data_IF_130324751184
#
_entry.id   IF_130324751184
#
_cell.length_a   1.000
_cell.length_b   1.000
_cell.length_c   1.000
_cell.angle_alpha   90.00
_cell.angle_beta   90.00
_cell.angle_gamma   90.00
#
_symmetry.space_group_name_H-M   'P 1'
#
loop_
_entity.id
_entity.type
_entity.pdbx_description
1 polymer ?
#
# COMPACT_ATOMS: atom_id res chain seq x y z
N UNK A 1 12.04 -15.73 5.15
CA UNK A 1 11.97 -13.78 4.99
C UNK A 1 13.02 -13.37 3.95
N UNK A 2 12.53 -13.44 2.73
CA UNK A 2 13.20 -12.37 1.98
C UNK A 2 14.22 -10.72 2.88
N UNK A 3 15.03 -10.57 2.50
CA UNK A 3 15.56 -9.41 3.27
C UNK A 3 15.32 -8.17 2.63
N UNK A 4 14.20 -7.49 3.06
CA UNK A 4 13.28 -6.38 2.49
C UNK A 4 14.64 -5.00 2.75
N UNK A 5 15.02 -4.38 1.77
CA UNK A 5 16.15 -3.63 1.94
C UNK A 5 15.74 -2.08 1.78
N UNK A 6 14.75 -1.61 1.54
CA UNK A 6 13.71 -0.48 1.47
C UNK A 6 13.65 -0.29 2.97
N UNK A 7 14.15 0.40 3.97
CA UNK A 7 14.46 0.71 5.15
C UNK A 7 12.33 1.41 5.78
N UNK A 8 11.97 2.39 5.28
CA UNK A 8 10.22 2.37 5.35
C UNK A 8 9.50 1.29 5.24
N UNK A 9 9.69 0.85 3.87
CA UNK A 9 8.68 -0.72 3.82
C UNK A 9 8.88 -1.61 4.72
N UNK A 10 10.15 -1.79 4.90
CA UNK A 10 10.84 -3.04 5.96
C UNK A 10 9.67 -2.44 7.44
N UNK A 11 10.60 -1.33 7.92
CA UNK A 11 9.71 -0.61 9.21
C UNK A 11 7.34 -1.04 9.16
N UNK A 12 7.53 -0.77 8.25
CA UNK A 12 5.75 -0.79 8.03
C UNK A 12 5.30 -2.12 7.95
N UNK A 13 6.51 -2.67 7.14
CA UNK A 13 6.05 -4.37 7.46
C UNK A 13 5.89 -5.04 8.85
N UNK A 14 7.17 -4.72 9.19
CA UNK A 14 7.48 -5.53 10.63
C UNK A 14 6.35 -4.73 11.26
N UNK A 15 6.30 -3.65 11.59
CA UNK A 15 5.08 -3.28 12.65
C UNK A 15 3.63 -3.82 12.11
N UNK A 16 2.93 -4.09 10.64
CA UNK A 16 1.85 -4.44 10.15
C UNK A 16 1.73 -6.10 10.52
N UNK A 17 3.12 -7.17 10.47
CA UNK A 17 2.76 -8.17 10.81
C UNK A 17 3.46 -8.46 12.37
N UNK A 18 3.30 -7.59 12.78
CA UNK A 18 3.57 -7.79 14.74
C UNK A 18 2.09 -7.67 15.42
N UNK A 19 1.10 -6.81 14.57
CA UNK A 19 0.19 -6.51 15.08
C UNK A 19 -0.83 -7.90 14.45
N UNK A 20 -0.80 -8.13 13.53
CA UNK A 20 -1.05 -9.64 12.92
C UNK A 20 -0.91 -10.57 13.85
N UNK A 21 0.38 -10.52 14.28
CA UNK A 21 0.61 -11.90 14.85
C UNK A 21 0.13 -11.84 16.58
N UNK A 22 -0.43 -10.33 16.95
CA UNK A 22 -0.83 -10.42 18.26
C UNK A 22 -2.48 -10.55 18.05
N UNK A 23 -2.74 -10.51 16.60
CA UNK A 23 -4.31 -10.40 17.01
C UNK A 23 -4.77 -11.74 16.77
N UNK A 24 -3.74 -12.65 15.62
CA UNK A 24 -3.93 -13.90 16.24
C UNK A 24 -3.86 -14.64 17.36
N UNK A 25 -2.84 -14.24 18.15
CA UNK A 25 -2.50 -14.92 19.63
C UNK A 25 -3.85 -14.38 19.96
N UNK A 26 -4.77 -13.30 20.21
CA UNK A 26 -5.65 -13.10 20.38
C UNK A 26 -6.88 -13.96 20.67
N UNK A 27 -6.83 -14.32 19.22
CA UNK A 27 -7.91 -15.18 18.50
C UNK A 27 -7.90 -16.38 18.68
N UNK A 28 -6.75 -16.68 18.77
CA UNK A 28 -6.47 -18.12 19.34
C UNK A 28 -6.89 -18.58 21.14
N UNK A 29 -6.68 -17.18 21.64
CA UNK A 29 -6.72 -17.51 23.22
C UNK A 29 -8.05 -17.53 23.54
N UNK A 30 -8.79 -16.49 22.37
CA UNK A 30 -10.29 -16.89 22.67
C UNK A 30 -10.95 -18.43 22.25
N UNK A 31 -10.67 -19.20 21.41
CA UNK A 31 -11.15 -20.76 21.00
C UNK A 31 -11.20 -21.27 22.52
N UNK A 32 -9.60 -21.29 23.27
CA UNK A 32 -9.55 -21.74 24.26
C UNK A 32 -9.98 -21.35 25.89
N UNK A 33 -10.72 -20.31 25.94
CA UNK A 33 -11.09 -19.99 27.09
C UNK A 33 -12.20 -18.84 27.40
N UNK A 34 -13.68 -18.94 27.52
CA UNK A 34 -15.01 -18.45 27.40
C UNK A 34 -14.91 -16.97 28.29
N UNK A 35 -13.60 -16.83 29.11
CA UNK A 35 -13.57 -15.63 29.84
C UNK A 35 -12.77 -14.90 29.61
N UNK A 36 -12.28 -14.84 28.33
CA UNK A 36 -11.49 -13.60 27.47
C UNK A 36 -12.21 -12.95 26.65
N UNK A 37 -13.28 -14.03 26.02
CA UNK A 37 -14.39 -13.28 25.32
C UNK A 37 -15.00 -12.12 25.45
N UNK A 38 -15.31 -12.28 26.84
CA UNK A 38 -16.22 -10.98 27.33
C UNK A 38 -15.02 -9.35 27.78
N UNK A 39 -13.39 -9.59 27.50
CA UNK A 39 -12.72 -8.62 27.59
C UNK A 39 -12.13 -8.03 26.26
N UNK A 40 -12.24 -8.56 25.10
CA UNK A 40 -12.08 -8.64 23.67
C UNK A 40 -13.90 -7.68 23.02
N UNK A 41 -14.61 -8.39 23.46
CA UNK A 41 -15.50 -7.80 22.40
C UNK A 41 -16.63 -6.85 23.40
N UNK A 42 -16.85 -5.99 23.01
CA UNK A 42 -17.58 -4.55 23.47
C UNK A 42 -19.46 -5.39 23.46
N UNK A 43 -18.98 -4.77 25.11
CA UNK A 43 -20.69 -5.50 25.49
C UNK A 43 -21.74 -4.93 24.35
N UNK A 44 -22.00 -3.88 24.04
CA UNK A 44 -22.71 -3.77 23.45
C UNK A 44 -23.19 -4.45 21.85
N UNK A 45 -22.22 -5.11 21.23
CA UNK A 45 -21.64 -6.49 20.21
C UNK A 45 -22.61 -7.33 20.84
N UNK A 46 -22.01 -7.71 22.02
CA UNK A 46 -22.46 -8.64 22.69
C UNK A 46 -24.31 -9.25 22.63
N UNK A 47 -25.20 -8.22 22.39
CA UNK A 47 -26.13 -8.25 22.96
C UNK A 47 -26.90 -8.19 21.80
N UNK A 48 -26.35 -8.17 20.85
CA UNK A 48 -26.67 -8.26 19.36
C UNK A 48 -27.40 -9.70 18.60
N UNK A 49 -26.89 -11.19 19.21
CA UNK A 49 -26.74 -12.09 19.06
C UNK A 49 -27.38 -13.25 19.70
N UNK A 50 -27.81 -14.55 19.70
CA UNK A 50 -28.20 -15.48 20.41
C UNK A 50 -27.27 -16.57 20.69
N UNK A 51 -26.19 -16.64 20.28
CA UNK A 51 -25.01 -17.55 20.40
C UNK A 51 -24.19 -16.89 20.26
N UNK A 52 -23.19 -16.53 22.01
CA UNK A 52 -21.82 -15.77 22.20
C UNK A 52 -20.35 -16.63 21.18
N UNK A 53 -20.69 -17.69 20.69
CA UNK A 53 -19.40 -18.59 20.66
C UNK A 53 -19.37 -17.76 19.05
N UNK A 54 -20.50 -18.29 18.11
CA UNK A 54 -20.73 -17.49 17.09
C UNK A 54 -19.81 -16.32 16.56
N UNK A 55 -20.82 -15.46 17.19
CA UNK A 55 -20.43 -14.32 17.43
C UNK A 55 -18.64 -13.70 17.52
N UNK A 56 -18.70 -13.99 18.59
CA UNK A 56 -17.01 -13.86 18.72
C UNK A 56 -16.01 -14.37 18.02
N UNK A 57 -16.15 -15.63 16.68
CA UNK A 57 -15.32 -15.95 15.58
C UNK A 57 -16.12 -15.22 14.62
N UNK A 58 -17.46 -14.85 14.30
CA UNK A 58 -17.28 -13.84 13.26
C UNK A 58 -16.90 -12.16 13.48
N UNK A 59 -16.93 -11.63 14.80
CA UNK A 59 -16.24 -10.24 14.82
C UNK A 59 -14.52 -10.44 14.67
N UNK A 60 -14.22 -11.70 15.67
CA UNK A 60 -12.52 -11.49 14.67
C UNK A 60 -12.28 -11.93 13.88
N UNK A 61 -13.18 -12.52 12.68
CA UNK A 61 -12.91 -12.93 11.45
C UNK A 61 -12.97 -11.46 10.77
N UNK A 62 -14.10 -10.63 11.11
CA UNK A 62 -13.93 -9.21 10.65
C UNK A 62 -13.34 -8.34 11.09
N UNK A 63 -12.41 -8.40 12.16
CA UNK A 63 -11.30 -7.56 12.69
C UNK A 63 -10.07 -7.74 11.90
N UNK A 64 -9.79 -9.53 11.43
CA UNK A 64 -8.74 -9.72 10.83
C UNK A 64 -8.65 -9.36 9.57
N UNK A 65 -9.52 -9.31 8.77
CA UNK A 65 -10.52 -8.65 7.71
C UNK A 65 -9.84 -7.22 7.32
N UNK A 66 -10.31 -6.76 8.62
CA UNK A 66 -10.18 -5.22 8.77
C UNK A 66 -8.96 -4.58 8.89
N UNK A 67 -8.12 -5.45 9.93
CA UNK A 67 -6.51 -5.21 9.82
C UNK A 67 -5.97 -5.46 8.36
N UNK A 68 -5.73 -6.75 7.81
CA UNK A 68 -4.98 -6.96 6.30
C UNK A 68 -5.68 -6.02 5.86
N UNK A 69 -7.25 -5.47 5.22
CA UNK A 69 -7.87 -4.44 4.49
C UNK A 69 -7.08 -2.95 4.81
N UNK A 70 -6.46 -2.40 5.94
CA UNK A 70 -6.08 -1.22 6.53
C UNK A 70 -3.72 -1.64 6.40
N UNK A 71 -3.75 -2.66 6.78
CA UNK A 71 -2.27 -3.14 5.80
C UNK A 71 -1.75 -2.92 4.33
N UNK A 72 -2.79 -3.49 3.51
CA UNK A 72 -2.65 -3.02 2.49
C UNK A 72 -2.51 -1.70 1.93
N UNK A 73 -4.07 -0.82 2.62
CA UNK A 73 -3.87 0.63 2.56
C UNK A 73 -1.99 1.19 3.05
N UNK A 74 -1.76 0.88 3.91
CA UNK A 74 -0.82 1.15 4.71
C UNK A 74 0.79 0.59 4.10
N UNK A 75 0.43 -0.11 3.41
CA UNK A 75 1.93 -0.57 2.81
C UNK A 75 2.17 0.26 1.81
N UNK A 76 0.66 0.04 1.09
CA UNK A 76 0.96 1.10 -0.34
C UNK A 76 1.16 2.64 -0.55
N UNK A 77 0.81 3.22 0.73
CA UNK A 77 1.02 4.48 1.29
C UNK A 77 2.32 4.80 1.66
N UNK A 78 3.02 3.68 2.34
CA UNK A 78 4.88 3.78 2.26
C UNK A 78 5.47 3.73 1.22
N UNK A 79 4.66 3.14 0.13
CA UNK A 79 5.63 2.51 -1.03
C UNK A 79 5.65 4.29 -2.09
N UNK A 80 4.00 5.01 -2.03
CA UNK A 80 3.71 6.21 -3.00
C UNK A 80 4.93 7.32 -2.32
N UNK A 81 4.83 7.35 -0.81
CA UNK A 81 5.60 8.31 0.09
C UNK A 81 7.39 7.79 -0.37
N UNK A 82 7.51 6.97 -1.00
CA UNK A 82 9.12 6.77 -0.93
C UNK A 82 9.35 7.09 -2.54
N UNK A 83 8.43 6.61 -3.26
CA UNK A 83 8.91 6.77 -4.53
C UNK A 83 8.45 8.11 -5.28
N UNK A 84 7.37 8.98 -4.90
CA UNK A 84 7.25 10.17 -4.60
C UNK A 84 8.55 11.11 -4.19
N UNK A 85 8.99 10.98 -3.00
CA UNK A 85 9.84 11.13 -2.68
C UNK A 85 11.31 11.46 -3.34
N UNK A 86 11.37 10.46 -3.83
CA UNK A 86 12.51 10.35 -4.88
C UNK A 86 12.27 10.83 -6.21
N UNK A 87 11.19 10.78 -7.00
CA UNK A 87 10.65 11.43 -8.16
C UNK A 87 10.68 12.68 -8.12
N UNK A 88 10.40 13.43 -6.82
CA UNK A 88 10.33 14.49 -6.45
C UNK A 88 11.43 15.11 -6.36
N UNK A 89 12.67 14.76 -5.66
CA UNK A 89 14.02 15.39 -5.95
C UNK A 89 14.41 15.23 -7.41
N UNK A 90 14.50 13.90 -7.92
CA UNK A 90 15.06 14.01 -9.87
C UNK A 90 14.00 14.96 -10.36
N UNK A 91 13.05 15.20 -10.27
CA UNK A 91 12.24 16.11 -11.32
C UNK A 91 13.10 17.64 -10.50
N UNK A 92 12.90 17.81 -9.63
CA UNK A 92 13.59 19.16 -9.01
C UNK A 92 15.13 19.45 -9.91
N UNK A 93 16.12 18.24 -9.80
CA UNK A 93 16.98 18.60 -10.56
C UNK A 93 17.16 18.79 -11.95
N UNK A 94 16.18 18.18 -12.99
CA UNK A 94 16.03 18.13 -14.06
C UNK A 94 15.20 19.70 -14.31
N UNK A 95 14.56 20.05 -13.32
CA UNK A 95 13.75 21.74 -13.75
C UNK A 95 14.94 22.00 -13.77
N UNK A 96 15.53 21.96 -12.60
CA UNK A 96 16.71 23.14 -11.90
C UNK A 96 17.68 23.62 -13.27
N UNK A 97 18.09 21.83 -14.07
CA UNK A 97 19.03 21.73 -15.28
C UNK A 97 18.31 22.44 -16.71
N UNK A 98 17.10 22.09 -16.80
CA UNK A 98 16.18 22.91 -18.19
C UNK A 98 16.08 24.31 -17.68
N UNK A 99 15.85 24.66 -16.44
CA UNK A 99 15.69 25.81 -16.15
C UNK A 99 16.86 26.76 -16.00
N UNK A 100 17.98 26.39 -16.00
CA UNK A 100 18.97 27.10 -16.09
C UNK A 100 19.78 27.26 -17.59
N UNK A 101 18.84 26.41 -18.31
CA UNK A 101 19.41 26.35 -20.40
C UNK A 101 19.03 27.73 -20.54
N UNK A 102 20.08 28.54 -21.36
CA UNK A 102 19.88 29.86 -22.41
C UNK A 102 19.47 29.35 -23.50
N UNK A 103 19.61 28.71 -24.29
CA UNK A 103 19.13 28.32 -25.82
C UNK A 103 17.93 28.97 -25.78
N UNK A 104 17.70 29.66 -26.94
CA UNK A 104 17.46 31.01 -27.81
C UNK A 104 15.82 30.42 -28.71
N UNK A 105 15.91 29.18 -28.97
CA UNK A 105 14.84 28.82 -29.88
C UNK A 105 12.94 29.17 -29.29
N UNK A 106 12.33 29.12 -30.16
CA UNK A 106 11.03 29.36 -29.32
C UNK A 106 10.35 27.83 -29.08
N UNK A 107 10.69 27.36 -29.72
CA UNK A 107 10.34 25.89 -29.53
C UNK A 107 10.94 25.28 -28.65
N UNK A 108 11.98 25.66 -28.09
CA UNK A 108 12.77 25.31 -27.00
C UNK A 108 12.04 25.95 -25.72
N UNK A 109 12.07 27.28 -25.78
CA UNK A 109 11.17 27.83 -24.68
C UNK A 109 10.30 27.53 -24.93
N UNK A 110 9.14 27.07 -25.43
CA UNK A 110 7.95 26.76 -25.46
C UNK A 110 7.54 25.33 -24.85
N UNK A 111 8.89 24.38 -24.95
CA UNK A 111 8.76 23.00 -24.19
C UNK A 111 9.24 23.14 -22.66
N UNK A 112 10.24 24.16 -22.15
CA UNK A 112 10.93 24.82 -21.20
C UNK A 112 9.52 24.68 -20.25
N UNK A 113 9.13 25.78 -20.91
CA UNK A 113 7.92 26.30 -20.11
C UNK A 113 6.67 25.61 -19.71
N UNK A 114 6.23 25.12 -20.72
CA UNK A 114 5.29 23.34 -20.38
C UNK A 114 5.89 22.46 -19.49
N UNK A 115 6.95 22.55 -19.49
CA UNK A 115 7.65 21.39 -18.34
C UNK A 115 8.22 21.54 -17.14
N UNK A 116 8.64 23.10 -16.85
CA UNK A 116 8.67 23.35 -15.54
C UNK A 116 7.19 24.19 -14.57
N UNK A 117 6.22 24.38 -15.55
CA UNK A 117 5.02 25.04 -15.48
C UNK A 117 4.09 23.54 -15.51
N UNK A 118 4.43 22.54 -15.75
CA UNK A 118 3.21 21.06 -15.92
C UNK A 118 3.13 20.71 -14.24
N UNK A 119 1.85 21.01 -14.07
CA UNK A 119 1.43 20.64 -12.78
C UNK A 119 1.27 18.71 -13.02
N UNK A 120 1.78 18.39 -11.97
CA UNK A 120 2.12 16.68 -11.78
C UNK A 120 1.18 16.31 -11.00
N UNK A 121 0.17 15.42 -11.46
CA UNK A 121 -0.81 14.59 -10.79
C UNK A 121 0.07 13.43 -9.91
N UNK A 122 -0.05 13.88 -8.42
CA UNK A 122 0.88 12.96 -7.67
C UNK A 122 -0.08 11.64 -7.28
N UNK A 123 -0.35 10.68 -7.91
CA UNK A 123 -1.57 9.58 -7.99
C UNK A 123 -0.33 8.22 -8.67
N UNK A 124 -0.93 7.05 -7.61
CA UNK A 124 -0.26 5.89 -7.99
C UNK A 124 -0.27 5.66 -9.53
N UNK A 125 -1.30 6.15 -10.58
CA UNK A 125 -1.67 5.33 -11.96
C UNK A 125 -0.26 6.21 -12.26
N UNK A 126 0.19 7.37 -12.15
CA UNK A 126 1.13 8.53 -12.89
C UNK A 126 2.93 7.94 -12.43
N UNK A 127 2.72 7.03 -11.46
CA UNK A 127 3.74 6.54 -10.93
C UNK A 127 4.09 5.51 -11.94
N UNK A 128 2.72 4.65 -11.87
CA UNK A 128 3.17 3.60 -12.36
C UNK A 128 3.68 3.57 -14.03
N UNK A 129 2.64 4.76 -14.81
CA UNK A 129 3.07 5.16 -16.23
C UNK A 129 4.14 5.62 -16.34
N UNK A 130 5.10 5.94 -14.98
CA UNK A 130 6.43 6.55 -15.14
C UNK A 130 7.42 5.46 -15.29
N UNK A 131 7.30 4.21 -14.52
CA UNK A 131 8.24 3.49 -14.06
C UNK A 131 8.17 2.04 -15.39
N UNK A 132 6.89 2.02 -15.71
CA UNK A 132 6.55 1.12 -16.85
C UNK A 132 7.51 1.00 -18.14
N UNK A 133 8.09 0.04 -18.81
CA UNK A 133 9.41 0.29 -18.97
C UNK A 133 10.74 -0.15 -18.97
N UNK A 134 11.04 0.65 -16.98
CA UNK A 134 12.53 0.97 -16.68
C UNK A 134 12.22 -0.66 -15.31
N UNK A 135 10.68 -1.01 -15.05
CA UNK A 135 11.00 -1.57 -13.95
C UNK A 135 10.63 -2.98 -14.76
N UNK A 136 10.60 -4.31 -14.11
CA UNK A 136 10.29 -5.75 -14.78
C UNK A 136 9.06 -5.34 -14.82
N UNK A 137 8.12 -6.24 -16.32
CA UNK A 137 7.14 -6.40 -16.40
C UNK A 137 6.23 -7.07 -15.48
N UNK A 138 6.93 -8.09 -14.93
CA UNK A 138 6.17 -9.23 -13.91
C UNK A 138 5.82 -8.10 -12.60
N UNK A 139 6.66 -7.16 -12.06
CA UNK A 139 6.17 -6.38 -10.77
C UNK A 139 5.79 -5.32 -11.20
N UNK A 140 5.54 -4.91 -12.43
CA UNK A 140 4.21 -3.77 -13.11
C UNK A 140 2.95 -4.34 -12.74
N UNK A 141 2.68 -5.52 -13.39
CA UNK A 141 1.57 -6.39 -13.26
C UNK A 141 1.36 -6.53 -11.88
N UNK A 142 2.25 -7.08 -11.06
CA UNK A 142 1.93 -7.30 -9.82
C UNK A 142 1.46 -5.75 -8.74
N UNK A 143 2.29 -4.52 -9.21
CA UNK A 143 1.94 -3.66 -9.12
C UNK A 143 0.32 -2.98 -9.15
N UNK A 144 0.05 -3.76 -10.06
CA UNK A 144 -1.24 -2.88 -10.88
C UNK A 144 -2.01 -3.71 -9.96
N UNK A 145 -2.22 -4.95 -9.96
CA UNK A 145 -3.06 -6.17 -8.82
C UNK A 145 -2.89 -5.58 -7.98
N UNK A 146 -2.15 -4.98 -7.02
CA UNK A 146 -1.59 -4.49 -5.90
C UNK A 146 -2.83 -3.17 -5.63
N UNK A 147 -2.57 -2.50 -6.43
CA UNK A 147 -3.35 -1.27 -6.98
C UNK A 147 -4.68 -1.56 -7.05
N UNK A 148 -5.31 -2.43 -7.06
CA UNK A 148 -6.66 -2.71 -7.68
C UNK A 148 -7.12 -3.23 -6.54
N UNK A 149 -6.83 -3.89 -5.67
CA UNK A 149 -7.17 -4.28 -4.51
C UNK A 149 -6.98 -3.42 -3.10
N UNK A 150 -6.13 -2.14 -3.57
CA UNK A 150 -6.25 -1.05 -2.37
C UNK A 150 -7.85 -0.13 -2.82
N UNK A 151 -7.47 -0.05 -4.23
CA UNK A 151 -8.73 0.97 -4.88
C UNK A 151 -10.04 0.26 -4.74
N UNK A 152 -10.30 -1.23 -4.35
CA UNK A 152 -11.58 -1.79 -4.23
C UNK A 152 -11.81 -1.68 -2.73
N UNK A 153 -10.58 -1.76 -1.65
CA UNK A 153 -10.78 -1.52 -0.57
C UNK A 153 -11.48 -0.16 0.02
N UNK A 154 -10.15 0.49 -0.36
CA UNK A 154 -10.75 2.31 -0.24
C UNK A 154 -11.86 2.66 -0.55
N UNK A 155 -12.65 2.31 -2.13
CA UNK A 155 -13.84 2.86 -1.99
C UNK A 155 -15.17 1.93 -1.84
N UNK A 156 -14.85 0.99 -0.63
CA UNK A 156 -15.61 0.61 -0.15
C UNK A 156 -16.53 -0.62 -0.43
N UNK A 157 -15.39 -1.05 -1.15
CA UNK A 157 -16.01 -2.55 -2.25
C UNK A 157 -17.28 -2.07 -3.13
N UNK A 158 -17.49 -1.06 -3.43
CA UNK A 158 -18.85 -0.44 -4.32
C UNK A 158 -19.01 -0.65 -5.63
N UNK A 159 -17.10 -0.69 -6.15
CA UNK A 159 -16.73 -0.63 -7.63
C UNK A 159 -15.76 -1.23 -8.04
N UNK A 160 -16.10 -2.26 -9.11
CA UNK A 160 -15.46 -3.26 -9.67
C UNK A 160 -15.89 -4.76 -9.16
N UNK A 161 -14.89 -5.76 -9.36
CA UNK A 161 -15.14 -7.07 -9.23
C UNK A 161 -14.16 -7.12 -8.27
N UNK A 162 -14.35 -8.32 -6.78
CA UNK A 162 -13.33 -8.60 -6.00
C UNK A 162 -11.90 -8.91 -6.51
N UNK A 163 -11.11 -8.43 -6.40
CA UNK A 163 -10.08 -9.41 -6.60
C UNK A 163 -9.94 -10.32 -6.29
N UNK A 164 -9.05 -11.44 -7.80
CA UNK A 164 -9.71 -12.89 -7.98
C UNK A 164 -8.29 -13.55 -6.90
N UNK A 165 -7.04 -12.88 -5.95
CA UNK A 165 -5.65 -13.66 -5.42
C UNK A 165 -6.01 -12.47 -4.52
N UNK A 166 -6.04 -12.75 -2.93
CA UNK A 166 -5.67 -12.07 -1.80
C UNK A 166 -3.96 -12.28 -1.80
N UNK A 167 -3.05 -11.30 -2.11
CA UNK A 167 -1.69 -11.61 -2.08
C UNK A 167 -1.77 -11.36 -0.22
N UNK A 168 -0.63 -12.03 0.30
CA UNK A 168 0.08 -11.71 1.09
C UNK A 168 0.35 -10.97 1.75
N UNK A 169 0.22 -10.27 2.76
CA UNK A 169 1.20 -9.30 3.25
C UNK A 169 2.47 -8.96 3.45
N UNK A 170 3.53 -10.16 3.23
CA UNK A 170 4.70 -10.37 2.70
C UNK A 170 5.02 -10.30 1.24
N UNK A 171 3.95 -10.79 0.50
CA UNK A 171 4.21 -11.21 -0.78
C UNK A 171 3.70 -9.54 -1.87
N UNK A 172 3.41 -8.24 -0.73
CA UNK A 172 3.26 -7.38 -1.33
C UNK A 172 3.99 -6.63 -0.96
N UNK A 173 4.68 -6.62 0.39
CA UNK A 173 5.85 -5.74 0.78
C UNK A 173 6.95 -6.58 0.05
N UNK A 174 7.40 -7.60 -0.34
CA UNK A 174 8.60 -7.87 -0.91
C UNK A 174 8.46 -7.59 -2.39
N UNK A 175 7.16 -7.57 -3.54
CA UNK A 175 7.02 -6.51 -4.36
C UNK A 175 7.32 -5.61 -4.48
N UNK A 176 6.77 -4.48 -3.17
CA UNK A 176 6.96 -3.23 -3.24
C UNK A 176 8.21 -3.09 -2.95
N UNK A 177 9.06 -3.93 -2.25
CA UNK A 177 10.45 -3.32 -2.23
C UNK A 177 11.35 -3.91 -3.69
N UNK A 178 10.96 -4.60 -3.98
CA UNK A 178 11.94 -5.24 -5.07
C UNK A 178 11.95 -3.66 -6.50
N UNK A 179 10.13 -3.40 -6.47
CA UNK A 179 10.01 -2.16 -6.96
C UNK A 179 11.41 -1.12 -7.22
N UNK A 180 11.20 -0.62 -5.83
CA UNK A 180 12.05 0.71 -5.27
C UNK A 180 13.49 0.10 -5.24
N UNK A 181 13.66 -1.16 -5.54
CA UNK A 181 15.52 -1.35 -5.42
C UNK A 181 15.51 -1.60 -7.37
N UNK A 182 14.92 -1.93 -7.88
CA UNK A 182 14.65 -1.68 -9.28
C UNK A 182 14.88 -0.30 -9.74
N UNK A 183 14.00 0.98 -9.22
CA UNK A 183 14.17 2.71 -9.28
C UNK A 183 15.44 3.19 -9.23
N UNK A 184 15.98 2.16 -7.77
CA UNK A 184 17.24 3.02 -7.46
C UNK A 184 18.67 2.55 -8.02
N UNK A 185 18.32 1.31 -9.00
CA UNK A 185 19.47 1.54 -10.08
C UNK A 185 20.21 2.48 -11.21
#
# INVERSE_FOLDING_TARGET
MASLKNEEIRETFFYLSTLENVLNKEIHSVDGNKSNLNKIVPENIQNLHSDKKEKANSFMLSLSKIQYESSVITLLASFEKVVFSKYKTSYGEIKSLVGSQTKNTIAFYKAREKFVNSKKNENLSSIIDLIEGHVNDTLIKSLKMIKEQRDYIAHGKRFGTEPVQNLSLARIAETLDEIVSEIEK
#
